data_IF_976812282541
#
_entry.id   IF_976812282541
#
_cell.length_a   1.000
_cell.length_b   1.000
_cell.length_c   1.000
_cell.angle_alpha   90.00
_cell.angle_beta   90.00
_cell.angle_gamma   90.00
#
_symmetry.space_group_name_H-M   'P 1'
#
loop_
_entity.id
_entity.type
_entity.pdbx_description
1 polymer ?
#
# COMPACT_ATOMS: atom_id res chain seq x y z
N UNK A 1 11.44 -9.10 -17.03
CA UNK A 1 10.80 -8.00 -15.71
C UNK A 1 11.32 -9.09 -14.31
N UNK A 2 11.86 -8.02 -13.32
CA UNK A 2 11.93 -8.94 -11.91
C UNK A 2 10.70 -9.67 -11.58
N UNK A 3 10.95 -10.94 -11.04
CA UNK A 3 9.16 -11.43 -10.57
C UNK A 3 9.76 -10.71 -8.74
N UNK A 4 8.83 -9.86 -8.55
CA UNK A 4 9.02 -9.48 -7.32
C UNK A 4 8.26 -9.84 -6.76
N UNK A 5 8.44 -10.60 -5.32
CA UNK A 5 7.81 -11.38 -4.06
C UNK A 5 7.17 -10.51 -3.34
N UNK A 6 6.28 -9.85 -3.37
CA UNK A 6 5.31 -8.92 -2.94
C UNK A 6 5.22 -9.10 -1.22
N UNK A 7 4.97 -10.47 -0.81
CA UNK A 7 5.50 -11.61 0.32
C UNK A 7 6.42 -11.19 1.20
N UNK A 8 7.63 -10.84 0.90
CA UNK A 8 8.78 -10.31 1.94
C UNK A 8 8.56 -9.25 1.96
N UNK A 9 8.01 -8.67 1.51
CA UNK A 9 7.73 -6.46 1.99
C UNK A 9 6.43 -6.78 3.55
N UNK A 10 5.39 -7.64 3.06
CA UNK A 10 4.04 -7.22 3.43
C UNK A 10 3.41 -8.60 3.90
N UNK A 11 3.27 -8.60 5.47
CA UNK A 11 2.65 -9.88 5.96
C UNK A 11 1.34 -9.31 6.47
N UNK A 12 0.09 -9.64 5.90
CA UNK A 12 -0.82 -9.55 6.49
C UNK A 12 -1.13 -9.95 7.87
N UNK A 13 -2.45 -9.39 8.70
CA UNK A 13 -3.10 -10.20 9.50
C UNK A 13 -4.56 -10.48 9.49
N UNK A 14 -4.70 -11.63 10.22
CA UNK A 14 -6.16 -12.36 9.57
C UNK A 14 -6.57 -11.06 8.95
N UNK A 15 -7.52 -10.00 9.72
CA UNK A 15 -8.81 -9.20 9.29
C UNK A 15 -8.17 -8.73 8.05
N UNK A 16 -6.82 -8.65 7.79
CA UNK A 16 -6.13 -7.52 6.26
C UNK A 16 -6.55 -8.59 5.42
N UNK A 17 -6.01 -9.81 5.63
CA UNK A 17 -6.19 -11.54 4.83
C UNK A 17 -7.33 -11.21 4.38
N UNK A 18 -7.98 -10.94 5.05
CA UNK A 18 -9.96 -11.60 4.64
C UNK A 18 -10.37 -9.97 3.86
N UNK A 19 -10.12 -9.20 4.59
CA UNK A 19 -10.13 -7.89 3.23
C UNK A 19 -9.37 -7.81 1.64
N UNK A 20 -8.38 -8.83 1.41
CA UNK A 20 -7.27 -8.51 0.47
C UNK A 20 -8.23 -9.55 -0.33
N UNK A 21 -9.23 -10.60 0.12
CA UNK A 21 -9.90 -11.55 -0.57
C UNK A 21 -11.07 -10.80 -1.15
N UNK A 22 -11.95 -9.59 -0.98
CA UNK A 22 -12.86 -8.85 -0.98
C UNK A 22 -12.67 -8.58 -2.86
N UNK A 23 -13.61 -9.09 -3.40
CA UNK A 23 -13.84 -8.51 -4.74
C UNK A 23 -14.62 -7.03 -5.37
N UNK A 24 -15.35 -6.44 -4.02
CA UNK A 24 -16.28 -5.24 -4.10
C UNK A 24 -15.68 -4.41 -4.33
N UNK A 25 -16.15 -3.27 -5.65
CA UNK A 25 -15.69 -2.21 -6.04
C UNK A 25 -15.52 -1.62 -4.91
N UNK A 26 -15.95 -1.03 -4.04
CA UNK A 26 -15.51 -0.20 -2.60
C UNK A 26 -15.20 -1.12 -1.57
N UNK A 27 -14.48 -0.87 -1.01
CA UNK A 27 -14.38 -1.07 0.43
C UNK A 27 -13.75 0.20 1.48
N UNK A 28 -14.69 -0.41 2.97
CA UNK A 28 -14.43 0.38 3.36
C UNK A 28 -13.28 -0.25 5.09
N UNK A 29 -12.62 0.24 5.38
CA UNK A 29 -11.56 -0.22 6.64
C UNK A 29 -11.32 0.78 7.76
N UNK A 30 -12.46 0.24 8.61
CA UNK A 30 -12.66 0.94 9.86
C UNK A 30 -11.55 0.24 11.57
N UNK A 31 -11.25 1.22 12.38
CA UNK A 31 -10.58 0.17 13.62
C UNK A 31 -9.84 1.37 14.03
N UNK A 32 -9.04 0.98 15.18
CA UNK A 32 -8.43 1.40 16.03
C UNK A 32 -6.99 1.94 15.29
N UNK A 33 -6.81 3.25 16.52
CA UNK A 33 -5.24 3.77 16.02
C UNK A 33 -4.29 2.65 16.30
N UNK A 34 -3.22 2.88 15.30
CA UNK A 34 -2.31 1.80 15.09
C UNK A 34 -2.43 0.55 14.75
N UNK A 35 -3.64 0.22 14.08
CA UNK A 35 -4.66 -0.95 13.80
C UNK A 35 -4.09 -1.29 12.57
N UNK A 36 -2.82 -0.89 11.73
CA UNK A 36 -2.54 -1.29 10.71
C UNK A 36 -3.06 -0.29 8.99
N UNK A 37 -4.31 -0.18 9.31
CA UNK A 37 -4.76 0.13 8.07
C UNK A 37 -4.14 1.28 6.71
N UNK A 38 -3.40 2.13 7.52
CA UNK A 38 -2.17 2.35 6.58
C UNK A 38 -1.52 1.79 5.60
N UNK A 39 -0.67 0.92 6.60
CA UNK A 39 0.28 -0.16 6.40
C UNK A 39 -0.64 -1.07 5.03
N UNK A 40 -2.47 -1.26 5.34
CA UNK A 40 -3.01 -2.23 4.49
C UNK A 40 -3.74 -1.17 3.42
N UNK A 41 -3.38 -0.16 2.97
CA UNK A 41 -3.85 0.92 2.05
C UNK A 41 -2.85 0.84 1.33
N UNK A 42 -1.51 0.97 1.46
CA UNK A 42 -0.46 0.89 0.88
C UNK A 42 -0.18 -0.32 -0.07
N UNK A 43 -0.28 -1.29 1.00
CA UNK A 43 -0.07 -2.95 0.24
C UNK A 43 -1.16 -3.20 -1.16
N UNK A 44 -2.16 -2.95 -0.78
CA UNK A 44 -3.39 -2.58 -1.74
C UNK A 44 -3.00 -2.01 -3.37
N UNK A 45 -2.83 -0.88 -2.77
CA UNK A 45 -2.25 0.13 -3.89
C UNK A 45 -1.20 -0.51 -4.57
N UNK A 46 -0.31 -0.85 -4.02
CA UNK A 46 0.73 -2.09 -4.94
C UNK A 46 0.60 -2.83 -5.30
N UNK A 47 -0.03 -3.82 -4.81
CA UNK A 47 -0.76 -4.83 -5.53
C UNK A 47 -1.38 -4.89 -6.54
N UNK A 48 -2.62 -3.48 -6.53
CA UNK A 48 -2.99 -3.30 -7.81
C UNK A 48 -2.22 -2.53 -8.92
N UNK A 49 -0.99 -2.34 -8.95
CA UNK A 49 0.00 -1.63 -9.58
C UNK A 49 0.76 -2.68 -10.38
N UNK A 50 0.80 -3.89 -9.21
CA UNK A 50 1.39 -4.96 -9.72
C UNK A 50 0.57 -5.88 -10.63
N UNK A 51 -0.76 -5.98 -9.97
CA UNK A 51 -1.63 -7.16 -11.18
C UNK A 51 -2.18 -6.18 -12.07
N UNK A 52 -2.06 -4.70 -12.18
CA UNK A 52 -2.15 -4.37 -13.95
C UNK A 52 -1.09 -3.11 -13.94
N UNK A 53 -0.46 -3.53 -14.82
CA UNK A 53 0.24 -2.89 -15.04
C UNK A 53 0.38 -1.60 -16.03
N UNK A 54 0.50 -0.33 -15.75
CA UNK A 54 -0.02 0.85 -16.96
C UNK A 54 -0.97 1.71 -15.67
N UNK A 55 -1.78 0.50 -14.47
CA UNK A 55 -2.71 1.28 -13.64
C UNK A 55 -2.24 2.59 -13.25
N UNK A 56 -2.57 3.76 -13.02
CA UNK A 56 -2.91 4.74 -12.53
C UNK A 56 -3.29 5.17 -11.03
N UNK A 57 -2.82 4.64 -9.80
CA UNK A 57 -3.02 4.07 -8.54
C UNK A 57 -3.11 5.86 -7.41
N UNK A 58 -4.07 6.34 -7.04
CA UNK A 58 -3.67 7.34 -5.63
C UNK A 58 -3.92 7.38 -4.29
N UNK A 59 -2.78 7.83 -3.81
CA UNK A 59 -3.78 7.40 -2.11
C UNK A 59 -4.09 8.85 -1.79
N UNK A 60 -4.95 8.78 -0.54
CA UNK A 60 -5.27 10.62 -0.59
C UNK A 60 -5.08 10.63 1.43
N UNK A 61 -5.22 11.45 1.56
CA UNK A 61 -5.33 12.50 2.91
C UNK A 61 -5.91 13.30 3.10
N UNK A 62 -6.56 13.58 4.38
CA UNK A 62 -7.36 14.96 4.41
C UNK A 62 -6.00 16.78 4.58
N UNK A 63 -4.58 15.78 5.14
CA UNK A 63 -3.72 16.88 5.36
C UNK A 63 -2.01 16.68 4.55
N UNK A 64 -1.69 17.37 4.09
CA UNK A 64 -0.45 16.66 3.48
C UNK A 64 0.64 16.64 4.41
N UNK A 65 0.50 17.24 5.90
CA UNK A 65 1.61 16.76 7.14
C UNK A 65 1.63 15.32 7.69
N UNK A 66 -0.28 14.74 7.41
CA UNK A 66 -0.63 13.53 7.82
C UNK A 66 -0.23 12.83 6.71
N UNK A 67 -0.20 12.82 5.52
CA UNK A 67 0.14 12.17 4.16
C UNK A 67 1.72 11.77 4.64
N UNK A 68 2.65 12.44 4.48
CA UNK A 68 4.07 12.71 4.80
C UNK A 68 3.87 11.49 6.14
N UNK A 69 3.66 11.98 7.28
CA UNK A 69 4.15 11.38 8.70
C UNK A 69 3.29 10.33 8.75
N UNK A 70 2.55 9.54 7.97
CA UNK A 70 1.64 7.83 8.14
C UNK A 70 1.70 7.47 6.73
N UNK A 71 1.61 8.08 5.72
CA UNK A 71 0.80 6.96 4.69
C UNK A 71 2.86 6.85 3.71
N UNK A 72 3.20 7.78 3.45
CA UNK A 72 4.18 7.99 2.86
C UNK A 72 5.20 7.11 3.86
N UNK A 73 5.68 7.07 5.20
CA UNK A 73 6.68 5.98 5.66
C UNK A 73 5.64 4.73 5.77
N UNK A 74 5.27 4.67 5.62
CA UNK A 74 4.25 3.46 5.65
C UNK A 74 4.23 2.46 4.25
N UNK A 75 3.80 3.77 3.21
CA UNK A 75 4.68 2.95 1.74
C UNK A 75 6.02 3.00 1.94
N UNK A 76 7.15 3.86 1.82
CA UNK A 76 8.21 3.57 1.63
C UNK A 76 8.83 2.16 2.54
N UNK A 77 8.19 1.60 3.52
CA UNK A 77 8.61 1.09 4.63
C UNK A 77 7.81 -0.68 3.67
N UNK A 78 6.87 -0.75 2.64
CA UNK A 78 6.53 -1.56 2.53
C UNK A 78 7.21 -1.81 0.65
N UNK A 79 6.88 -1.30 0.20
CA UNK A 79 7.45 -0.74 -1.49
C UNK A 79 8.89 -1.23 -1.80
N UNK A 80 8.79 -2.34 -1.99
CA UNK A 80 10.16 -2.94 -3.18
C UNK A 80 10.84 -1.83 -4.03
N UNK A 81 12.11 -1.85 -3.63
CA UNK A 81 13.07 -0.47 -4.27
C UNK A 81 12.65 -0.44 -5.43
N UNK A 82 12.59 -1.57 -6.22
CA UNK A 82 12.49 -1.53 -7.35
C UNK A 82 11.89 -1.24 -8.40
N UNK A 83 10.78 -0.98 -7.62
CA UNK A 83 9.43 -0.34 -8.02
C UNK A 83 9.29 1.59 -8.18
N UNK A 84 10.69 1.79 -7.52
CA UNK A 84 10.60 2.73 -7.10
C UNK A 84 10.94 3.43 -8.16
N UNK A 85 10.59 3.94 -9.47
CA UNK A 85 11.32 4.83 -10.63
C UNK A 85 11.89 6.35 -10.32
N UNK A 86 11.30 6.51 -9.00
CA UNK A 86 11.91 8.11 -8.79
C UNK A 86 12.45 7.71 -7.99
N UNK A 87 13.90 7.59 -7.57
CA UNK A 87 14.99 7.38 -7.25
C UNK A 87 15.73 9.05 -6.55
N UNK A 88 15.44 9.25 -5.52
CA UNK A 88 16.05 10.59 -5.02
C UNK A 88 17.66 10.77 -5.45
N UNK A 89 17.71 11.16 -6.42
CA UNK A 89 18.73 12.22 -6.45
C UNK A 89 18.83 13.60 -5.63
N UNK A 90 19.31 13.11 -4.52
CA UNK A 90 19.56 14.36 -3.44
C UNK A 90 19.60 13.58 -2.18
#
# INVERSE_FOLDING_TARGET
MATINFAEYYTPHARQLEAHKREEKYMGVGGAMSGGKSRFGCAEMIQLCLDYPGNRVGIFRKNRSVLKRTTMVSFFAICPPDLIAWKRQG
#
